data_IF_071030423248
#
_entry.id   IF_071030423248
#
_cell.length_a   1.000
_cell.length_b   1.000
_cell.length_c   1.000
_cell.angle_alpha   90.00
_cell.angle_beta   90.00
_cell.angle_gamma   90.00
#
_symmetry.space_group_name_H-M   'P 1'
#
loop_
_entity.id
_entity.type
_entity.pdbx_description
1 polymer ?
#
# COMPACT_ATOMS: atom_id res chain seq x y z
N UNK A 1 -8.13 -17.93 6.96
CA UNK A 1 -7.01 -18.57 7.89
C UNK A 1 -7.50 -17.54 9.01
N UNK A 2 -8.00 -18.09 10.05
CA UNK A 2 -8.13 -16.66 11.67
C UNK A 2 -6.68 -17.32 12.54
N UNK A 3 -5.78 -16.26 12.45
CA UNK A 3 -4.46 -16.53 13.16
C UNK A 3 -5.37 -17.22 14.38
N UNK A 4 -5.28 -17.96 15.63
CA UNK A 4 -5.56 -18.09 16.90
C UNK A 4 -5.18 -16.73 17.39
N UNK A 5 -5.87 -15.81 18.21
CA UNK A 5 -5.05 -15.24 19.07
C UNK A 5 -6.48 -14.14 19.42
N UNK A 6 -6.44 -13.79 20.60
CA UNK A 6 -7.83 -12.86 21.10
C UNK A 6 -7.44 -11.67 20.51
N UNK A 7 -8.26 -10.96 19.55
CA UNK A 7 -7.94 -9.65 19.09
C UNK A 7 -8.41 -8.92 20.03
N UNK A 8 -7.80 -8.52 20.82
CA UNK A 8 -7.23 -7.70 21.97
C UNK A 8 -8.59 -6.29 22.26
N UNK A 9 -9.07 -5.78 21.36
CA UNK A 9 -10.00 -4.99 20.73
C UNK A 9 -10.78 -4.96 20.03
N UNK A 10 -12.04 -5.69 19.50
CA UNK A 10 -12.74 -5.60 18.50
C UNK A 10 -12.83 -3.82 18.31
N UNK A 11 -12.67 -2.92 17.40
CA UNK A 11 -12.94 -1.83 17.33
C UNK A 11 -14.59 -1.54 17.05
N UNK A 12 -15.10 -1.45 18.53
CA UNK A 12 -15.96 -0.98 19.12
C UNK A 12 -16.18 0.66 18.93
N UNK A 13 -17.29 1.05 17.88
CA UNK A 13 -17.75 2.06 17.71
C UNK A 13 -18.81 2.69 18.41
N UNK A 14 -18.72 3.68 18.80
CA UNK A 14 -20.12 4.22 20.24
C UNK A 14 -21.10 3.88 19.27
N UNK A 15 -21.21 4.23 18.02
CA UNK A 15 -22.33 4.56 17.07
C UNK A 15 -22.62 3.32 16.23
N UNK A 16 -22.15 1.85 16.92
CA UNK A 16 -22.56 1.27 16.23
C UNK A 16 -21.13 0.79 15.22
N UNK A 17 -21.49 -0.29 14.15
CA UNK A 17 -20.42 -1.05 13.15
C UNK A 17 -20.30 0.18 12.49
N UNK A 18 -19.31 0.75 12.32
CA UNK A 18 -18.99 2.22 10.89
C UNK A 18 -18.77 1.77 9.84
N UNK A 19 -20.23 2.50 8.94
CA UNK A 19 -19.72 1.47 7.99
C UNK A 19 -18.60 2.05 7.19
N UNK A 20 -18.65 1.52 6.02
CA UNK A 20 -17.20 2.11 4.96
C UNK A 20 -17.61 3.41 4.50
N UNK A 21 -16.72 3.74 5.06
CA UNK A 21 -16.36 5.28 4.59
C UNK A 21 -16.08 5.93 3.45
N UNK A 22 -15.22 4.98 2.21
CA UNK A 22 -14.69 5.41 1.71
C UNK A 22 -13.81 6.07 1.51
N UNK A 23 -12.42 6.65 0.57
CA UNK A 23 -11.49 7.33 0.74
C UNK A 23 -11.58 8.70 1.09
N UNK A 24 -11.23 9.36 2.13
CA UNK A 24 -11.14 10.55 2.45
C UNK A 24 -10.04 11.10 3.01
N UNK A 25 -10.00 12.23 2.70
CA UNK A 25 -8.79 12.87 3.32
C UNK A 25 -8.47 12.47 4.84
N UNK A 26 -7.06 12.09 5.22
CA UNK A 26 -6.98 12.16 6.73
C UNK A 26 -7.36 13.36 7.72
N UNK A 27 -8.27 13.11 8.47
CA UNK A 27 -8.57 14.32 9.65
C UNK A 27 -7.00 14.72 10.37
N UNK A 28 -6.36 15.81 10.57
CA UNK A 28 -5.28 16.41 10.90
C UNK A 28 -4.92 16.02 12.59
N UNK A 29 -6.05 15.69 13.43
CA UNK A 29 -5.93 15.25 14.72
C UNK A 29 -5.59 13.85 14.35
N UNK A 30 -5.25 13.13 13.41
CA UNK A 30 -4.82 11.56 13.52
C UNK A 30 -3.17 11.75 13.27
N UNK A 31 -2.55 12.54 13.09
CA UNK A 31 -1.18 13.25 12.39
C UNK A 31 -0.11 12.30 13.04
N UNK A 32 -0.66 12.71 14.65
CA UNK A 32 0.18 12.17 15.87
C UNK A 32 -0.07 10.44 15.99
N UNK A 33 -0.81 9.73 15.77
CA UNK A 33 -1.09 8.53 16.23
C UNK A 33 -0.43 7.80 14.37
N UNK A 34 -0.05 8.35 13.66
CA UNK A 34 0.41 7.39 12.48
C UNK A 34 2.19 7.36 12.63
N UNK A 35 2.56 6.11 13.00
CA UNK A 35 3.23 5.68 13.61
C UNK A 35 3.30 5.35 14.64
N UNK A 36 2.46 5.15 15.39
CA UNK A 36 2.25 5.19 17.02
C UNK A 36 2.69 3.69 17.69
N UNK A 37 3.50 3.55 18.58
CA UNK A 37 3.87 2.77 19.07
C UNK A 37 3.42 2.33 20.51
N UNK A 38 2.13 2.78 20.67
CA UNK A 38 1.52 2.25 22.07
C UNK A 38 0.60 1.27 21.61
N UNK A 39 -0.39 1.37 22.38
CA UNK A 39 -1.29 -0.22 22.79
C UNK A 39 -1.93 0.49 21.11
N UNK A 40 -2.48 -0.71 20.58
CA UNK A 40 -2.84 -0.84 18.77
C UNK A 40 -4.22 -0.29 19.39
N UNK A 41 -4.95 -1.03 20.86
CA UNK A 41 -6.39 0.30 21.02
C UNK A 41 -5.99 1.62 21.33
N UNK A 42 -5.39 2.20 21.60
CA UNK A 42 -5.02 4.16 21.30
C UNK A 42 -4.91 4.30 19.80
N UNK A 43 -4.84 3.97 18.95
CA UNK A 43 -3.99 3.68 17.41
C UNK A 43 -5.17 4.37 16.41
N UNK A 44 -5.48 5.90 17.30
CA UNK A 44 -7.10 6.52 16.00
C UNK A 44 -6.66 6.12 14.88
N UNK A 45 -5.05 6.34 14.52
CA UNK A 45 -5.18 5.91 12.53
C UNK A 45 -5.46 4.65 12.16
N UNK A 46 -4.70 3.82 13.12
CA UNK A 46 -5.16 2.29 12.56
C UNK A 46 -6.47 2.58 12.53
N UNK A 47 -7.61 2.86 13.45
CA UNK A 47 -8.65 2.58 13.49
C UNK A 47 -9.69 3.46 12.24
N UNK A 48 -9.10 4.34 11.57
CA UNK A 48 -9.56 5.25 10.69
C UNK A 48 -9.37 4.56 9.37
N UNK A 49 -7.92 4.22 9.34
CA UNK A 49 -7.48 3.26 8.05
C UNK A 49 -8.35 2.35 7.93
N UNK A 50 -8.68 1.34 9.40
CA UNK A 50 -10.05 0.54 8.80
C UNK A 50 -11.07 0.62 8.43
N UNK A 51 -11.48 1.81 9.55
CA UNK A 51 -13.02 1.93 8.48
C UNK A 51 -13.23 2.50 7.12
N UNK A 52 -12.06 2.89 6.30
CA UNK A 52 -11.83 3.26 5.36
C UNK A 52 -11.98 1.85 4.27
N UNK A 53 -11.32 0.91 4.69
CA UNK A 53 -10.74 -0.06 3.68
C UNK A 53 -11.51 -1.02 4.06
N UNK A 54 -12.46 -1.19 5.62
CA UNK A 54 -12.88 -2.75 5.90
C UNK A 54 -14.05 -3.20 5.14
N UNK A 55 -14.62 -2.64 4.27
CA UNK A 55 -16.15 -3.03 3.38
C UNK A 55 -15.47 -4.38 2.65
N UNK A 56 -16.22 -5.21 2.80
CA UNK A 56 -15.99 -6.68 1.48
C UNK A 56 -16.31 -6.06 0.13
N UNK A 57 -16.50 -5.17 -0.25
CA UNK A 57 -16.76 -4.56 -1.55
C UNK A 57 -16.46 -3.52 -1.89
N UNK A 58 -15.14 -3.05 -2.73
CA UNK A 58 -14.67 -2.08 -3.01
C UNK A 58 -15.69 -1.71 -4.53
N UNK A 59 -15.97 -0.45 -4.82
CA UNK A 59 -16.52 0.03 -6.19
C UNK A 59 -16.04 1.01 -6.54
N UNK A 60 -15.10 1.54 -5.58
CA UNK A 60 -14.29 2.62 -6.42
C UNK A 60 -13.17 2.17 -7.11
N UNK A 61 -12.56 1.42 -7.25
CA UNK A 61 -10.89 0.79 -7.34
C UNK A 61 -10.89 1.21 -9.23
N UNK A 62 -10.74 2.38 -9.26
CA UNK A 62 -10.00 2.75 -10.27
C UNK A 62 -9.14 1.75 -11.91
N UNK A 63 -9.98 0.89 -12.49
CA UNK A 63 -9.59 -0.12 -13.75
C UNK A 63 -8.09 0.21 -14.01
N UNK A 64 -8.57 1.74 -14.38
CA UNK A 64 -7.02 1.88 -15.35
C UNK A 64 -5.81 2.35 -14.62
N UNK A 65 -5.88 2.61 -13.67
CA UNK A 65 -4.60 2.52 -12.54
C UNK A 65 -3.91 1.44 -12.66
N UNK A 66 -2.74 1.69 -13.14
CA UNK A 66 -1.65 0.55 -13.33
C UNK A 66 -0.56 1.17 -13.58
N UNK A 67 0.43 0.40 -13.36
CA UNK A 67 1.56 0.42 -13.98
C UNK A 67 1.98 0.15 -15.42
N UNK A 68 2.90 1.01 -16.04
CA UNK A 68 3.35 0.51 -17.74
C UNK A 68 4.06 -0.74 -17.06
N UNK A 69 3.16 -1.19 -18.46
CA UNK A 69 3.63 -3.21 -18.37
C UNK A 69 3.76 -3.45 -20.09
N UNK A 70 3.26 -2.59 -21.09
CA UNK A 70 2.72 -2.92 -22.70
C UNK A 70 4.32 -3.13 -23.47
N UNK A 71 5.06 -2.39 -23.05
CA UNK A 71 6.61 -2.46 -23.53
C UNK A 71 7.31 -3.65 -23.21
N UNK A 72 7.40 -4.33 -21.28
CA UNK A 72 7.52 -5.43 -21.56
C UNK A 72 6.92 -7.14 -21.90
N UNK A 73 5.71 -7.14 -23.11
CA UNK A 73 4.44 -7.96 -23.47
C UNK A 73 6.01 -8.53 -24.58
N UNK A 74 6.10 -9.78 -24.55
CA UNK A 74 6.68 -10.61 -25.45
C UNK A 74 5.64 -10.70 -26.67
N UNK A 75 6.16 -11.63 -27.96
CA UNK A 75 4.83 -11.97 -28.59
C UNK A 75 4.12 -13.02 -27.97
N UNK A 76 5.21 -13.73 -27.53
CA UNK A 76 4.52 -15.25 -27.00
C UNK A 76 3.54 -15.35 -25.39
N UNK A 77 3.64 -13.92 -24.92
CA UNK A 77 2.80 -13.43 -23.73
C UNK A 77 1.13 -13.50 -23.94
N UNK A 78 0.99 -14.22 -22.72
CA UNK A 78 -0.89 -14.44 -22.39
C UNK A 78 -1.09 -13.11 -22.67
N UNK A 79 -2.16 -13.49 -23.38
CA UNK A 79 -2.96 -12.36 -23.97
C UNK A 79 -3.80 -11.42 -22.32
N UNK A 80 -3.86 -12.14 -21.65
CA UNK A 80 -4.49 -12.13 -20.28
C UNK A 80 -3.49 -11.61 -19.24
N UNK A 81 -2.50 -11.22 -19.37
CA UNK A 81 -1.22 -10.64 -18.14
C UNK A 81 -1.37 -8.64 -18.09
N UNK A 82 -2.58 -9.06 -17.19
CA UNK A 82 -2.40 -7.30 -16.89
C UNK A 82 -2.09 -7.13 -15.18
N UNK A 83 -0.88 -6.01 -14.63
CA UNK A 83 -0.64 -5.71 -13.59
C UNK A 83 -2.27 -5.34 -12.65
N UNK A 84 -2.04 -5.70 -11.16
CA UNK A 84 -3.46 -5.37 -10.88
C UNK A 84 -3.52 -3.79 -10.73
N UNK A 85 -4.60 -3.40 -9.94
CA UNK A 85 -4.68 -2.04 -9.92
C UNK A 85 -4.01 -1.55 -8.35
N UNK A 86 -3.57 -0.57 -8.43
CA UNK A 86 -2.77 0.02 -7.55
C UNK A 86 -3.10 0.35 -6.54
N UNK A 87 -4.86 0.82 -6.85
CA UNK A 87 -5.82 1.05 -5.52
C UNK A 87 -6.09 -0.03 -4.70
N UNK A 88 -6.32 -1.73 -5.27
CA UNK A 88 -6.19 -2.55 -4.70
C UNK A 88 -4.82 -2.78 -3.74
N UNK A 89 -3.48 -2.59 -4.46
CA UNK A 89 -2.31 -2.93 -3.73
C UNK A 89 -2.46 -1.99 -2.33
N UNK A 90 -2.49 -0.95 -2.32
CA UNK A 90 -2.47 0.73 -1.60
C UNK A 90 -3.06 0.06 -0.64
N UNK A 91 -3.78 -0.33 -0.66
CA UNK A 91 -5.63 -0.45 0.51
C UNK A 91 -4.65 -1.69 1.29
N UNK A 92 -4.39 -2.92 0.47
CA UNK A 92 -4.18 -4.16 0.88
C UNK A 92 -2.26 -4.11 1.94
N UNK A 93 -1.55 -3.09 1.76
CA UNK A 93 -0.20 -2.64 2.00
C UNK A 93 -0.91 -2.14 3.26
N UNK A 94 -1.50 -0.84 3.17
CA UNK A 94 -1.80 0.22 4.21
C UNK A 94 -2.73 -0.71 5.66
N UNK A 95 -4.15 -1.77 4.92
CA UNK A 95 -4.32 -2.76 6.41
C UNK A 95 -3.21 -3.43 6.83
N UNK A 96 -2.81 -3.61 6.21
CA UNK A 96 -1.71 -4.66 6.68
C UNK A 96 -0.53 -4.87 7.13
N UNK A 97 0.53 -3.37 6.97
CA UNK A 97 1.31 -3.42 7.04
C UNK A 97 1.79 -1.76 8.30
N UNK A 98 2.87 -1.81 8.85
CA UNK A 98 3.09 -0.31 9.04
C UNK A 98 4.43 0.82 8.30
N UNK A 99 4.31 1.37 8.32
CA UNK A 99 5.45 2.16 7.77
C UNK A 99 6.89 2.00 8.41
N UNK A 100 7.67 1.71 7.23
CA UNK A 100 9.13 1.35 7.55
C UNK A 100 9.18 0.11 7.14
N UNK A 101 7.88 -1.04 7.47
CA UNK A 101 7.77 -2.51 7.33
C UNK A 101 8.18 -2.91 6.02
N UNK A 102 8.46 -4.49 6.10
CA UNK A 102 8.89 -4.82 4.12
C UNK A 102 7.38 -5.48 3.97
N UNK A 103 7.41 -4.71 2.78
CA UNK A 103 6.12 -5.54 1.16
C UNK A 103 6.91 -6.76 0.73
N UNK A 104 6.72 -8.32 0.96
CA UNK A 104 7.72 -8.80 -0.10
C UNK A 104 6.69 -9.79 -1.03
N UNK A 105 6.74 -9.68 -2.54
CA UNK A 105 5.91 -10.17 -3.13
C UNK A 105 7.01 -11.16 -3.94
N UNK A 106 6.56 -12.58 -4.30
CA UNK A 106 7.22 -13.55 -5.19
C UNK A 106 7.07 -13.96 -6.42
N UNK A 107 6.21 -12.63 -6.85
CA UNK A 107 5.31 -12.64 -8.19
C UNK A 107 5.37 -11.21 -8.70
N UNK A 108 6.56 -10.50 -8.64
CA UNK A 108 6.66 -8.88 -8.73
C UNK A 108 6.00 -8.51 -10.23
N UNK A 109 6.34 -9.12 -10.89
CA UNK A 109 5.85 -9.11 -12.55
C UNK A 109 6.27 -7.53 -12.76
N UNK A 110 5.59 -6.53 -13.33
CA UNK A 110 6.26 -5.08 -13.30
C UNK A 110 6.61 -4.33 -12.51
N UNK A 111 6.47 -4.48 -10.97
CA UNK A 111 6.55 -4.11 -9.82
C UNK A 111 5.66 -3.39 -9.34
N UNK A 112 4.30 -3.78 -9.71
CA UNK A 112 3.11 -2.86 -8.87
C UNK A 112 3.41 -2.99 -7.32
N UNK A 113 3.71 -3.78 -6.89
CA UNK A 113 3.45 -4.15 -5.36
C UNK A 113 4.67 -3.75 -4.44
N UNK A 114 5.74 -3.51 -4.85
CA UNK A 114 6.51 -2.52 -4.29
C UNK A 114 6.80 -1.22 -4.77
N UNK A 115 6.61 -1.06 -5.88
CA UNK A 115 5.90 0.40 -5.95
C UNK A 115 5.03 1.30 -4.99
N UNK A 116 3.79 0.07 -4.91
CA UNK A 116 2.58 0.60 -3.83
C UNK A 116 3.46 0.42 -2.29
N UNK A 117 4.37 -0.28 -2.37
CA UNK A 117 4.59 -0.17 -0.85
C UNK A 117 6.03 0.82 -0.93
N UNK A 118 6.76 1.69 -1.51
CA UNK A 118 7.44 2.53 -1.07
C UNK A 118 6.66 3.71 -1.48
N UNK A 119 5.15 3.91 -2.45
CA UNK A 119 4.74 5.07 -2.38
C UNK A 119 3.84 5.08 -0.39
N UNK A 120 3.22 4.27 -0.36
CA UNK A 120 2.82 4.49 1.65
C UNK A 120 3.78 4.10 2.18
N UNK A 121 5.85 4.37 2.38
CA UNK A 121 6.40 4.36 3.07
C UNK A 121 6.83 3.19 4.22
N UNK A 122 6.79 2.23 3.07
CA UNK A 122 7.03 0.87 3.14
C UNK A 122 8.24 0.52 2.38
N UNK A 123 9.16 -0.35 2.98
CA UNK A 123 10.10 -1.51 2.00
C UNK A 123 9.49 -2.19 1.43
N UNK A 124 9.77 -2.36 0.01
CA UNK A 124 9.67 -3.19 -1.23
C UNK A 124 10.55 -4.12 -1.17
N UNK A 125 10.52 -5.64 -1.53
CA UNK A 125 11.35 -6.82 -1.85
C UNK A 125 10.18 -7.39 -2.97
N UNK A 126 10.68 -7.49 -4.17
CA UNK A 126 10.20 -8.41 -5.10
C UNK A 126 11.22 -9.35 -5.64
N UNK A 127 10.54 -10.66 -6.27
CA UNK A 127 11.45 -11.34 -7.39
C UNK A 127 10.55 -12.01 -8.32
N UNK A 128 11.12 -11.71 -9.99
CA UNK A 128 10.46 -11.88 -10.87
C UNK A 128 11.67 -12.56 -11.89
N UNK A 129 11.18 -13.69 -12.00
CA UNK A 129 12.23 -14.49 -13.33
C UNK A 129 12.01 -14.08 -14.70
N UNK A 130 10.84 -13.61 -15.01
CA UNK A 130 11.36 -13.00 -16.38
C UNK A 130 12.12 -11.43 -16.58
N UNK A 131 12.78 -11.62 -17.30
CA UNK A 131 14.28 -10.60 -17.86
C UNK A 131 13.17 -9.24 -18.30
N UNK A 132 12.14 -9.35 -18.91
CA UNK A 132 11.66 -8.12 -19.66
C UNK A 132 10.76 -7.49 -18.18
N UNK A 133 9.87 -8.79 -17.51
CA UNK A 133 9.24 -7.47 -16.79
C UNK A 133 9.78 -6.96 -15.66
N UNK A 134 11.02 -7.68 -15.01
CA UNK A 134 11.85 -7.18 -14.40
C UNK A 134 12.35 -5.57 -14.82
N UNK A 135 13.10 -5.52 -15.70
CA UNK A 135 13.76 -4.56 -16.96
C UNK A 135 12.60 -3.37 -16.31
N UNK A 136 11.32 -4.08 -16.99
CA UNK A 136 10.04 -2.80 -16.90
C UNK A 136 10.05 -2.10 -15.32
N UNK A 137 10.02 -3.29 -14.24
CA UNK A 137 10.19 -2.95 -12.96
C UNK A 137 10.87 -2.19 -11.96
N UNK A 138 12.04 -2.51 -12.54
CA UNK A 138 13.38 -1.54 -12.52
C UNK A 138 12.83 0.01 -13.33
N UNK A 139 12.42 0.24 -14.49
CA UNK A 139 11.84 1.76 -14.53
C UNK A 139 11.19 2.18 -14.02
N UNK A 140 9.91 1.48 -13.42
CA UNK A 140 8.97 1.87 -12.53
C UNK A 140 9.02 2.07 -11.37
N UNK A 141 9.93 1.58 -10.96
CA UNK A 141 10.61 2.35 -9.52
C UNK A 141 11.39 2.80 -9.38
N UNK A 142 12.14 3.67 -10.37
CA UNK A 142 13.35 4.57 -10.42
C UNK A 142 12.17 5.70 -10.59
N UNK A 143 11.09 5.89 -11.00
CA UNK A 143 9.89 7.06 -11.11
C UNK A 143 9.36 7.04 -9.40
N UNK A 144 8.78 6.10 -8.99
CA UNK A 144 8.67 5.65 -8.00
C UNK A 144 9.07 6.53 -6.38
N UNK A 145 10.43 6.42 -6.97
CA UNK A 145 11.70 6.76 -5.61
C UNK A 145 11.71 8.52 -6.05
N UNK A 146 12.19 8.99 -7.13
CA UNK A 146 12.15 10.28 -7.63
C UNK A 146 10.85 10.95 -7.25
N UNK A 147 9.58 10.02 -7.26
CA UNK A 147 8.18 11.10 -6.82
C UNK A 147 7.71 10.77 -5.27
N UNK A 148 8.91 10.10 -4.56
CA UNK A 148 8.55 10.23 -2.99
C UNK A 148 9.84 10.95 -2.59
N UNK A 149 10.60 11.65 -3.20
CA UNK A 149 11.94 12.44 -2.96
C UNK A 149 11.56 14.06 -2.90
N UNK A 150 10.70 14.17 -4.06
CA UNK A 150 9.88 15.12 -4.26
C UNK A 150 9.03 15.69 -3.34
N UNK A 151 8.02 14.34 -3.03
CA UNK A 151 7.12 14.59 -1.75
C UNK A 151 7.72 15.27 -0.80
N UNK A 152 8.71 14.31 -0.39
CA UNK A 152 9.57 14.32 0.90
C UNK A 152 9.92 16.18 1.37
N UNK A 153 10.83 16.71 0.66
CA UNK A 153 11.30 17.62 -0.33
C UNK A 153 10.23 19.21 0.16
N UNK A 154 8.66 18.50 -0.41
CA UNK A 154 7.92 19.62 -0.25
C UNK A 154 7.10 19.88 1.22
N UNK A 155 7.23 18.31 1.57
CA UNK A 155 6.57 18.64 2.94
C UNK A 155 7.13 18.51 4.50
N UNK A 156 8.28 19.29 4.10
CA UNK A 156 9.48 19.54 4.95
C UNK A 156 9.66 18.55 6.12
N UNK A 157 9.48 17.54 5.83
CA UNK A 157 9.37 16.19 6.43
C UNK A 157 10.58 15.57 6.32
N UNK A 158 11.74 15.86 7.08
CA UNK A 158 13.02 15.69 8.20
C UNK A 158 13.07 14.09 8.25
N UNK A 159 12.72 13.07 7.95
CA UNK A 159 13.20 11.43 8.09
C UNK A 159 14.05 11.62 8.43
N UNK A 160 14.54 11.30 9.64
CA UNK A 160 16.47 10.87 9.98
C UNK A 160 15.86 9.10 9.57
N UNK A 161 16.85 8.59 8.81
CA UNK A 161 17.00 7.54 8.32
C UNK A 161 18.01 7.43 9.56
N UNK A 162 17.26 6.15 10.01
CA UNK A 162 18.73 5.33 10.96
C UNK A 162 19.49 5.10 10.22
N UNK A 163 21.18 5.50 10.83
CA UNK A 163 22.30 5.28 10.64
C UNK A 163 22.57 3.95 10.46
#
# INVERSE_FOLDING_TARGET
>A
FRKKGQNPIPITHPTGLASYAGERPMPADLLPYKGWTGKQTENRYSHWIWRQYASAFWDDVRIGRVLPYKASKEPDDEKHVHPLQLDVIERVIVLRSNPGEIVLTPFMGVGSEVYGAIQNGRKGLGIELKTAYYKQAERNLDAASNDWKDTLDQEGIDFLLPE
#
